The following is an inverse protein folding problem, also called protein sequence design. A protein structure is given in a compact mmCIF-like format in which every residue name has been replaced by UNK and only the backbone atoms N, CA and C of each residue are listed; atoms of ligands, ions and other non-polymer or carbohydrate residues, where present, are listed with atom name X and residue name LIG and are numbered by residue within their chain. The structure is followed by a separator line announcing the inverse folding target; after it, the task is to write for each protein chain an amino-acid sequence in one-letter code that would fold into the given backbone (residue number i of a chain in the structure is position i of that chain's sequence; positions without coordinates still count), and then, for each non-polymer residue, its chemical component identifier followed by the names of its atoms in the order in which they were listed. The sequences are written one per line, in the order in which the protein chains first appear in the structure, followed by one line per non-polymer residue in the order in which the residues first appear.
data_IF_696274892832
#
_entry.id   IF_696274892832
#
_cell.length_a   1.000
_cell.length_b   1.000
_cell.length_c   1.000
_cell.angle_alpha   90.00
_cell.angle_beta   90.00
_cell.angle_gamma   90.00
#
_symmetry.space_group_name_H-M   'P 1'
#
loop_
_entity.id
_entity.type
_entity.pdbx_description
1 polymer ?
#
# COMPACT_ATOMS: atom_id res chain seq x y z
N UNK A 1 -0.45 -25.34 -5.49
CA UNK A 1 0.36 -25.04 -5.84
C UNK A 1 1.60 -25.06 -4.75
N UNK A 2 2.44 -25.18 -4.22
CA UNK A 2 3.05 -24.43 -2.80
C UNK A 2 3.78 -23.14 -3.24
N UNK A 3 4.07 -22.22 -4.68
CA UNK A 3 4.23 -20.74 -4.91
C UNK A 3 2.81 -20.17 -4.73
N UNK A 4 2.53 -21.01 -5.15
CA UNK A 4 0.58 -20.08 -4.51
C UNK A 4 0.92 -19.90 -3.04
N UNK A 5 0.37 -20.72 -2.56
CA UNK A 5 0.48 -21.05 -1.39
C UNK A 5 1.22 -19.73 -0.66
N UNK A 6 2.55 -19.78 -1.07
CA UNK A 6 3.38 -18.88 -0.51
C UNK A 6 3.30 -17.14 -0.90
N UNK A 7 2.83 -17.21 -1.74
CA UNK A 7 2.14 -15.65 -2.35
C UNK A 7 1.01 -15.49 -1.61
N UNK A 8 0.13 -16.35 -1.25
CA UNK A 8 -1.53 -15.81 -0.70
C UNK A 8 -0.76 -15.61 0.89
N UNK A 9 0.05 -16.40 1.45
CA UNK A 9 0.64 -16.36 2.89
C UNK A 9 1.40 -14.25 2.70
N UNK A 10 2.16 -14.30 1.66
CA UNK A 10 3.03 -12.95 1.99
C UNK A 10 1.70 -11.64 1.70
N UNK A 11 0.76 -11.98 0.81
CA UNK A 11 -0.48 -11.01 0.54
C UNK A 11 -1.04 -10.85 2.04
N UNK A 12 -1.18 -12.21 2.78
CA UNK A 12 -2.02 -12.37 3.77
C UNK A 12 -1.31 -11.19 5.18
N UNK A 13 0.23 -11.38 5.07
CA UNK A 13 0.87 -10.79 5.38
C UNK A 13 0.97 -9.79 5.49
N UNK A 14 0.67 -8.82 4.37
CA UNK A 14 0.96 -7.37 4.03
C UNK A 14 -0.60 -6.78 4.56
N UNK A 15 -1.93 -7.60 4.93
CA UNK A 15 -2.61 -7.04 5.67
C UNK A 15 -2.22 -6.75 7.33
N UNK A 16 -2.42 -5.58 7.73
CA UNK A 16 -2.87 -5.24 8.96
C UNK A 16 -3.77 -5.65 9.55
N UNK A 17 -3.97 -6.56 10.92
CA UNK A 17 -5.03 -7.07 11.01
C UNK A 17 -5.93 -6.07 11.55
N UNK A 18 -5.47 -5.22 12.45
CA UNK A 18 -6.96 -4.24 12.97
C UNK A 18 -7.19 -3.57 12.06
N UNK A 19 -6.34 -2.80 11.17
CA UNK A 19 -7.39 -1.72 10.40
C UNK A 19 -7.81 -2.07 9.33
N UNK A 20 -7.25 -3.32 8.57
CA UNK A 20 -7.29 -3.64 7.55
C UNK A 20 -6.84 -3.25 6.17
N UNK A 21 -5.53 -2.26 6.18
CA UNK A 21 -5.10 -1.69 5.49
C UNK A 21 -4.01 -2.39 5.15
N UNK A 22 -3.52 -2.70 3.71
CA UNK A 22 -2.76 -3.42 2.78
C UNK A 22 -1.77 -2.75 2.20
N UNK A 23 -0.59 -2.86 2.70
CA UNK A 23 0.61 -2.21 2.63
C UNK A 23 0.90 -2.77 1.10
N UNK A 24 1.86 -1.97 0.32
CA UNK A 24 2.99 -2.38 -0.76
C UNK A 24 3.53 -3.00 0.06
N UNK A 25 4.62 -2.78 0.78
CA UNK A 25 5.10 -3.31 1.10
C UNK A 25 6.12 -3.17 2.57
N UNK A 26 6.56 -4.27 3.49
CA UNK A 26 7.09 -3.82 4.78
C UNK A 26 8.47 -3.09 5.15
N UNK A 27 8.66 -2.00 3.95
CA UNK A 27 9.48 -1.53 3.88
C UNK A 27 9.74 -0.32 3.69
N UNK A 28 10.98 0.34 4.65
CA UNK A 28 11.12 1.68 4.17
C UNK A 28 12.91 2.29 3.43
N UNK A 29 13.18 3.08 2.44
CA UNK A 29 14.59 3.52 2.00
C UNK A 29 15.02 1.76 1.73
N UNK A 30 14.61 0.74 1.65
CA UNK A 30 15.15 -0.55 1.04
C UNK A 30 15.50 -0.14 -0.46
N UNK A 31 16.60 0.25 -1.48
CA UNK A 31 17.17 0.59 -2.55
C UNK A 31 16.35 -0.57 -3.59
N UNK A 32 15.92 -0.06 -4.23
CA UNK A 32 15.47 -0.86 -5.92
C UNK A 32 16.56 -1.57 -6.36
N UNK A 33 17.71 -0.51 -6.28
CA UNK A 33 19.40 -1.06 -6.55
C UNK A 33 20.72 -0.64 -5.71
N UNK A 34 20.89 -1.47 -5.28
CA UNK A 34 22.38 -0.84 -4.28
C UNK A 34 23.10 0.55 -4.86
N UNK A 35 23.18 1.67 -3.71
CA UNK A 35 23.70 2.89 -4.07
C UNK A 35 23.25 3.47 -4.84
N UNK A 36 21.63 2.89 -5.44
CA UNK A 36 20.73 4.34 -6.14
C UNK A 36 19.80 4.75 -5.72
N UNK A 37 19.07 5.51 -5.78
CA UNK A 37 17.88 6.92 -5.60
C UNK A 37 16.30 6.27 -5.23
N UNK A 38 16.26 5.27 -5.57
CA UNK A 38 14.85 4.63 -5.60
C UNK A 38 14.69 3.80 -4.19
N UNK A 39 14.58 4.83 -3.18
CA UNK A 39 14.56 4.25 -1.67
C UNK A 39 13.19 4.20 -1.17
N UNK A 40 11.86 4.00 -1.81
CA UNK A 40 10.83 4.72 -1.05
C UNK A 40 10.25 3.96 -0.09
N UNK A 41 9.66 4.89 1.01
CA UNK A 41 8.71 4.02 1.27
C UNK A 41 7.53 3.29 1.14
N UNK A 42 7.35 2.04 0.96
CA UNK A 42 6.32 1.20 1.04
C UNK A 42 5.56 0.92 1.85
N UNK A 43 5.56 1.49 2.69
CA UNK A 43 4.82 0.78 4.07
C UNK A 43 3.29 1.57 4.25
N UNK A 44 2.54 1.96 2.91
CA UNK A 44 1.60 2.30 2.55
C UNK A 44 0.25 1.64 1.64
N UNK A 45 -0.67 2.32 1.96
CA UNK A 45 -1.89 1.66 1.52
C UNK A 45 -1.99 1.93 -0.32
N UNK A 46 -1.60 1.59 -1.38
CA UNK A 46 -1.76 1.90 -2.47
C UNK A 46 -3.33 1.39 -2.68
N UNK A 47 -4.07 2.10 -2.94
CA UNK A 47 -5.48 1.36 -3.59
C UNK A 47 -5.32 0.65 -4.34
N UNK A 48 -4.64 0.78 -5.75
CA UNK A 48 -4.48 -0.13 -6.62
C UNK A 48 -3.81 -1.68 -6.43
N UNK A 49 -2.74 -1.18 -5.38
CA UNK A 49 -2.16 -2.62 -5.04
C UNK A 49 -2.90 -3.43 -3.86
N UNK A 50 -3.63 -2.82 -3.56
CA UNK A 50 -5.18 -3.86 -2.39
C UNK A 50 -6.10 -3.93 -3.02
N UNK A 51 -6.41 -3.47 -4.02
CA UNK A 51 -7.60 -3.48 -5.14
C UNK A 51 -7.12 -4.73 -5.68
N UNK A 52 -5.88 -4.96 -6.11
CA UNK A 52 -5.51 -6.84 -7.32
C UNK A 52 -5.18 -7.52 -5.59
N UNK A 53 -4.88 -7.18 -4.41
CA UNK A 53 -4.61 -8.23 -3.68
C UNK A 53 -5.86 -8.86 -3.33
N UNK A 54 -6.75 -7.82 -3.66
CA UNK A 54 -8.27 -8.37 -2.73
C UNK A 54 -8.88 -9.40 -3.93
N UNK A 55 -8.88 -8.96 -5.06
CA UNK A 55 -9.29 -9.65 -6.47
C UNK A 55 -8.58 -11.13 -6.03
N UNK A 56 -7.69 -11.13 -6.22
CA UNK A 56 -6.87 -12.45 -5.97
C UNK A 56 -7.60 -13.28 -4.40
N UNK A 57 -7.07 -12.87 -3.27
CA UNK A 57 -7.94 -13.03 -2.10
C UNK A 57 -9.25 -13.79 -2.38
N UNK A 58 -10.37 -13.34 -3.00
CA UNK A 58 -11.58 -13.77 -3.23
C UNK A 58 -11.22 -14.57 -3.96
N UNK A 59 -10.54 -14.31 -5.41
CA UNK A 59 -10.82 -15.64 -6.14
C UNK A 59 -10.02 -17.32 -5.29
N UNK A 60 -9.35 -17.08 -4.23
CA UNK A 60 -8.80 -18.26 -3.27
C UNK A 60 -10.05 -18.38 -2.67
N UNK A 61 -10.89 -17.62 -2.35
CA UNK A 61 -12.13 -18.01 -0.95
C UNK A 61 -11.81 -17.67 0.33
N UNK A 62 -10.95 -16.24 0.10
CA UNK A 62 -10.20 -15.61 1.51
C UNK A 62 -10.93 -14.04 1.67
N UNK A 63 -12.54 -14.26 2.02
CA UNK A 63 -12.98 -13.55 2.19
C UNK A 63 -12.88 -12.01 3.12
N UNK A 64 -12.42 -12.92 4.60
CA UNK A 64 -12.37 -12.16 5.70
C UNK A 64 -11.28 -10.88 5.36
N UNK A 65 -10.44 -10.88 4.89
CA UNK A 65 -9.42 -9.92 4.37
C UNK A 65 -9.74 -9.19 3.25
N UNK A 66 -10.81 -9.44 2.59
CA UNK A 66 -11.95 -8.71 1.74
C UNK A 66 -12.45 -7.81 2.35
N UNK A 67 -13.36 -7.56 2.92
CA UNK A 67 -14.34 -7.75 4.06
C UNK A 67 -13.92 -6.54 5.20
N UNK A 68 -12.24 -6.59 5.58
CA UNK A 68 -11.96 -5.57 6.33
C UNK A 68 -11.10 -4.68 5.45
N UNK A 69 -11.03 -4.77 4.71
CA UNK A 69 -10.04 -3.98 3.30
C UNK A 69 -11.31 -3.00 3.01
N UNK A 70 -12.40 -3.25 2.52
CA UNK A 70 -13.92 -2.96 2.14
C UNK A 70 -14.15 -1.90 3.42
N UNK A 71 -14.48 -2.55 4.66
CA UNK A 71 -14.41 -1.53 5.90
C UNK A 71 -13.21 -0.03 6.15
N UNK A 72 -12.09 -0.70 5.43
CA UNK A 72 -10.94 0.35 6.15
C UNK A 72 -10.88 1.27 4.68
N UNK A 73 -11.53 1.25 3.35
CA UNK A 73 -11.73 2.11 2.46
C UNK A 73 -12.65 2.66 2.61
N UNK A 74 -13.64 2.57 2.71
CA UNK A 74 -14.97 3.35 3.15
C UNK A 74 -14.50 4.51 4.15
N UNK A 75 -14.02 3.86 5.32
CA UNK A 75 -13.25 4.98 6.48
C UNK A 75 -12.19 5.70 5.75
N UNK A 76 -11.39 5.38 4.58
CA UNK A 76 -10.41 6.37 4.43
C UNK A 76 -10.93 7.43 3.52
N UNK A 77 -11.74 6.93 2.81
CA UNK A 77 -12.70 8.25 1.76
C UNK A 77 -13.24 9.09 2.28
N UNK A 78 -14.58 8.57 3.54
CA UNK A 78 -14.43 9.49 3.77
C UNK A 78 -15.68 10.16 3.33
N UNK A 79 -16.36 9.73 2.70
CA UNK A 79 -17.65 9.72 1.61
C UNK A 79 -17.40 10.84 0.02
N UNK A 80 -16.25 11.19 0.32
CA UNK A 80 -16.25 12.02 -1.35
C UNK A 80 -15.31 11.16 -2.47
N UNK A 81 -16.10 10.53 -3.34
CA UNK A 81 -15.26 10.45 -4.37
C UNK A 81 -14.05 11.23 -5.00
N UNK A 82 -14.66 12.15 -5.03
CA UNK A 82 -14.09 13.51 -5.79
C UNK A 82 -12.44 13.83 -4.93
N UNK A 83 -12.32 13.15 -3.70
CA UNK A 83 -11.11 13.49 -3.11
C UNK A 83 -10.86 11.99 -2.74
N UNK A 84 -10.77 10.71 -3.59
CA UNK A 84 -9.66 9.68 -3.61
C UNK A 84 -8.52 10.41 -3.52
N UNK A 85 -7.49 9.82 -2.90
CA UNK A 85 -6.33 9.64 -2.64
C UNK A 85 -5.63 8.52 -3.71
N UNK A 86 -4.41 7.97 -4.18
CA UNK A 86 -3.90 7.41 -4.77
C UNK A 86 -3.55 6.08 -3.60
N UNK A 87 -2.66 6.97 -2.37
CA UNK A 87 -2.08 6.13 -1.69
C UNK A 87 -2.88 6.58 -0.15
N UNK A 88 -3.07 5.89 0.69
CA UNK A 88 -3.05 6.37 1.86
C UNK A 88 -1.79 5.80 3.54
N UNK A 89 -2.16 6.29 4.92
CA UNK A 89 -1.88 5.77 5.62
C UNK A 89 -2.31 4.23 6.11
N UNK A 90 -1.39 3.40 6.93
CA UNK A 90 -2.15 1.90 7.24
C UNK A 90 -3.52 2.44 8.11
N UNK A 91 -3.77 3.61 8.74
CA UNK A 91 -4.94 3.74 9.18
C UNK A 91 -6.16 4.43 8.81
N UNK A 92 -5.30 4.93 7.19
CA UNK A 92 -6.35 5.75 6.25
C UNK A 92 -5.99 6.99 6.56
N UNK A 93 -4.47 7.43 6.91
CA UNK A 93 -4.41 8.89 6.95
C UNK A 93 -3.80 9.19 5.25
N UNK A 94 -4.13 10.50 5.29
CA UNK A 94 -3.92 11.38 4.39
C UNK A 94 -2.68 12.35 4.52
N UNK A 95 -2.15 12.26 5.24
CA UNK A 95 -0.55 13.51 5.06
C UNK A 95 0.72 12.22 5.34
N UNK A 96 1.21 12.35 4.33
CA UNK A 96 2.70 11.28 4.05
C UNK A 96 3.27 11.47 3.64
N UNK A 97 3.71 12.79 4.50
CA UNK A 97 5.18 14.30 4.17
C UNK A 97 6.60 12.91 3.96
N UNK A 98 6.61 13.26 2.75
CA UNK A 98 7.97 12.21 2.23
C UNK A 98 9.25 13.62 3.17
N UNK A 99 10.55 13.01 3.66
CA UNK A 99 11.47 13.86 4.49
C UNK A 99 12.45 12.93 4.51
N UNK A 100 13.71 13.08 4.11
CA UNK A 100 14.99 12.95 3.58
C UNK A 100 15.74 12.61 5.44
N UNK A 101 16.24 11.82 5.44
CA UNK A 101 16.70 11.26 6.94
C UNK A 101 18.37 11.59 6.54
N UNK A 102 19.36 12.60 6.19
CA UNK A 102 20.26 12.27 6.08
C UNK A 102 21.34 11.84 7.09
N UNK A 103 21.13 12.07 8.39
CA UNK A 103 21.86 11.08 9.80
C UNK A 103 22.11 10.07 9.59
N UNK A 104 21.75 9.29 8.52
CA UNK A 104 21.24 7.86 8.07
C UNK A 104 22.12 6.93 7.09
N UNK A 105 22.99 6.50 7.30
CA UNK A 105 23.82 6.03 6.02
C UNK A 105 22.74 5.26 4.83
N UNK A 106 22.18 4.32 5.14
CA UNK A 106 20.92 3.72 4.60
C UNK A 106 21.81 2.41 4.32
N UNK A 107 20.70 1.54 3.53
CA UNK A 107 21.18 0.09 3.39
C UNK A 107 22.42 -0.17 2.51
N UNK A 108 23.29 -0.67 3.06
CA UNK A 108 24.64 -0.68 2.20
C UNK A 108 25.05 0.60 1.57
N UNK A 109 24.57 1.65 2.41
CA UNK A 109 25.31 2.90 1.95
C UNK A 109 24.30 3.36 0.72
N UNK A 110 23.20 2.72 0.91
CA UNK A 110 22.38 3.52 -0.33
C UNK A 110 21.33 4.61 0.08
N UNK A 111 21.74 5.68 -0.56
CA UNK A 111 21.04 7.11 -0.17
C UNK A 111 19.97 7.52 -1.71
N UNK A 112 19.22 8.50 -1.39
CA UNK A 112 18.94 9.11 0.11
C UNK A 112 18.11 7.96 1.21
N UNK A 113 18.20 8.31 2.39
CA UNK A 113 17.10 7.40 3.33
C UNK A 113 15.67 8.08 3.80
N UNK A 114 14.49 8.06 2.83
CA UNK A 114 13.33 8.55 3.41
C UNK A 114 12.30 7.87 3.76
N UNK A 115 11.07 8.77 4.34
CA UNK A 115 10.26 8.37 5.08
C UNK A 115 9.00 9.11 4.45
N UNK A 116 7.55 8.82 4.51
CA UNK A 116 7.28 9.23 3.54
C UNK A 116 6.92 8.93 2.22
N UNK A 117 5.63 9.25 1.80
CA UNK A 117 5.69 9.28 0.25
C UNK A 117 5.47 9.89 -0.91
N UNK A 118 5.81 11.16 -1.31
CA UNK A 118 6.01 12.13 -2.27
C UNK A 118 4.93 12.36 -3.51
N UNK A 119 4.48 10.41 -3.79
CA UNK A 119 3.27 10.47 -4.28
C UNK A 119 1.85 10.16 -4.29
N UNK A 120 1.41 11.22 -2.53
CA UNK A 120 0.27 10.83 -1.97
C UNK A 120 -0.35 12.46 -2.90
N UNK A 121 0.23 12.86 -3.42
CA UNK A 121 -0.44 14.23 -3.95
C UNK A 121 -0.74 13.50 -5.63
N UNK A 122 -0.02 12.84 -6.24
CA UNK A 122 -0.27 12.73 -7.41
C UNK A 122 -1.85 11.95 -7.60
N UNK A 123 -2.61 12.70 -8.99
CA UNK A 123 -3.69 11.98 -9.68
C UNK A 123 -3.64 10.98 -10.36
N UNK A 124 -4.32 9.58 -9.87
CA UNK A 124 -4.22 8.53 -11.08
C UNK A 124 -6.01 8.41 -10.92
N UNK A 125 -6.23 8.31 -12.63
CA UNK A 125 -7.66 8.56 -12.82
C UNK A 125 -8.28 6.84 -12.54
N UNK A 126 -7.53 5.92 -12.60
CA UNK A 126 -7.98 4.87 -12.78
C UNK A 126 -7.98 3.97 -11.82
N UNK A 127 -7.66 4.15 -10.46
CA UNK A 127 -7.56 4.06 -9.01
C UNK A 127 -9.64 4.14 -8.57
N UNK A 128 -10.11 4.96 -9.19
CA UNK A 128 -11.50 4.65 -8.88
C UNK A 128 -12.32 4.10 -9.65
N UNK A 129 -11.82 3.40 -10.71
CA UNK A 129 -12.18 2.03 -11.62
C UNK A 129 -11.68 0.78 -10.77
N UNK A 130 -10.51 0.58 -10.47
CA UNK A 130 -10.13 -0.89 -9.77
C UNK A 130 -11.10 -0.35 -8.35
N UNK A 131 -11.39 0.39 -7.41
CA UNK A 131 -11.68 0.05 -6.72
C UNK A 131 -13.31 -0.23 -7.02
N UNK A 132 -14.09 0.39 -7.76
CA UNK A 132 -15.32 -0.58 -8.25
C UNK A 132 -15.07 -1.46 -8.38
N UNK A 133 -14.15 -2.00 -9.66
CA UNK A 133 -14.26 -3.45 -9.77
C UNK A 133 -13.90 -4.31 -8.12
N UNK A 134 -13.32 -4.46 -7.27
CA UNK A 134 -12.67 -4.65 -6.09
C UNK A 134 -13.84 -4.74 -5.30
N UNK A 135 -14.62 -3.92 -5.05
CA UNK A 135 -16.61 -3.82 -4.78
C UNK A 135 -17.49 -4.14 -4.77
N UNK A 136 -17.87 -5.07 -6.21
CA UNK A 136 -18.84 -5.16 -6.98
C UNK A 136 -18.97 -6.89 -6.86
#
# INVERSE_FOLDING_TARGET
DPLVLRSLLVLRALTHGETGGIVAAPTASLPEELGGVRNWDYRFVWLRDAALTIEVAVAHGLTEGACLWRDWLLRAVAGDADDVKIMYGVGGERELDEKELDHLDGYEGSRPVRIGNGAADQYQADVVGEVMIALG
#
